data_IF_379764169247
#
_entry.id   IF_379764169247
#
_cell.length_a   1.000
_cell.length_b   1.000
_cell.length_c   1.000
_cell.angle_alpha   90.00
_cell.angle_beta   90.00
_cell.angle_gamma   90.00
#
_symmetry.space_group_name_H-M   'P 1'
#
loop_
_entity.id
_entity.type
_entity.pdbx_description
1 polymer ?
#
# COMPACT_ATOMS: atom_id res chain seq x y z
N UNK A 1 -9.03 -23.40 3.58
CA UNK A 1 -9.67 -23.02 4.48
C UNK A 1 -10.75 -22.36 4.31
N UNK A 2 -12.08 -22.45 5.51
CA UNK A 2 -13.23 -22.18 5.30
C UNK A 2 -12.87 -19.98 5.38
N UNK A 3 -13.79 -19.81 4.62
CA UNK A 3 -14.29 -18.29 4.78
C UNK A 3 -14.88 -18.01 5.94
N UNK A 4 -15.35 -18.47 6.49
CA UNK A 4 -15.96 -18.07 7.90
C UNK A 4 -15.30 -18.25 9.10
N UNK A 5 -14.09 -19.36 9.40
CA UNK A 5 -13.16 -19.27 9.96
C UNK A 5 -12.30 -18.39 10.10
N UNK A 6 -12.01 -17.65 8.79
CA UNK A 6 -10.84 -16.77 8.40
C UNK A 6 -11.62 -15.14 8.52
N UNK A 7 -13.27 -15.22 8.92
CA UNK A 7 -13.90 -14.28 9.24
C UNK A 7 -13.54 -13.49 10.74
N UNK A 8 -13.84 -14.62 11.38
CA UNK A 8 -13.93 -14.84 13.09
C UNK A 8 -12.52 -14.48 13.14
N UNK A 9 -11.50 -14.69 12.93
CA UNK A 9 -10.17 -14.71 13.17
C UNK A 9 -9.92 -13.03 12.83
N UNK A 10 -10.24 -12.82 11.65
CA UNK A 10 -9.64 -11.65 11.26
C UNK A 10 -10.58 -10.50 12.31
N UNK A 11 -11.68 -10.51 12.73
CA UNK A 11 -12.47 -9.88 13.54
C UNK A 11 -12.12 -9.60 14.70
N UNK A 12 -12.23 -10.88 15.42
CA UNK A 12 -11.51 -11.27 16.75
C UNK A 12 -10.03 -11.12 17.42
N UNK A 13 -8.97 -11.15 16.57
CA UNK A 13 -7.90 -11.21 16.34
C UNK A 13 -7.46 -9.96 16.22
N UNK A 14 -7.30 -8.72 17.08
CA UNK A 14 -6.86 -7.54 16.30
C UNK A 14 -5.27 -7.25 16.91
N UNK A 15 -4.66 -8.34 17.52
CA UNK A 15 -3.05 -8.25 17.58
C UNK A 15 -2.44 -9.08 16.32
N UNK A 16 -1.59 -7.94 15.98
CA UNK A 16 -0.43 -8.88 14.77
C UNK A 16 0.22 -10.06 15.52
N UNK A 17 0.89 -10.75 14.50
CA UNK A 17 2.21 -12.10 14.86
C UNK A 17 3.09 -11.12 15.40
N UNK A 18 4.05 -11.75 16.05
CA UNK A 18 5.24 -11.48 16.71
C UNK A 18 6.00 -11.07 15.22
N UNK A 19 6.12 -11.65 14.36
CA UNK A 19 6.77 -11.20 13.17
C UNK A 19 6.88 -9.87 12.40
N UNK A 20 5.81 -9.15 12.71
CA UNK A 20 5.81 -7.69 13.00
C UNK A 20 6.77 -6.77 13.42
N UNK A 21 6.92 -7.55 14.85
CA UNK A 21 8.51 -6.95 15.50
C UNK A 21 9.33 -6.20 14.75
N UNK A 22 9.87 -7.50 13.32
CA UNK A 22 10.81 -6.85 12.72
C UNK A 22 10.92 -5.48 11.69
N UNK A 23 9.18 -4.87 11.99
CA UNK A 23 9.40 -3.70 10.90
C UNK A 23 8.81 -2.43 12.36
N UNK A 24 8.75 -2.73 13.77
CA UNK A 24 8.62 -2.10 14.37
C UNK A 24 10.29 -0.70 14.66
N UNK A 25 11.40 -1.55 14.63
CA UNK A 25 12.79 -0.83 14.23
C UNK A 25 12.42 0.48 13.30
N UNK A 26 11.94 0.07 12.09
CA UNK A 26 11.82 1.16 11.41
C UNK A 26 10.34 1.94 11.29
N UNK A 27 9.58 1.40 11.66
CA UNK A 27 7.68 2.36 11.60
C UNK A 27 7.37 2.77 13.03
N UNK A 28 7.94 2.14 14.11
CA UNK A 28 7.81 2.16 15.37
C UNK A 28 6.31 2.40 15.57
N UNK A 29 5.75 2.98 16.53
CA UNK A 29 4.21 2.84 16.84
C UNK A 29 3.51 2.95 15.41
N UNK A 30 3.65 2.84 14.06
CA UNK A 30 3.07 3.29 12.83
C UNK A 30 1.53 2.16 12.54
N UNK A 31 0.65 2.63 11.87
CA UNK A 31 -0.81 1.99 11.74
C UNK A 31 -0.83 1.04 11.70
N UNK A 32 0.45 -0.26 11.20
CA UNK A 32 1.18 -1.22 10.55
C UNK A 32 1.54 -2.44 11.72
N UNK A 33 1.85 -1.62 12.35
CA UNK A 33 2.45 -2.88 13.76
C UNK A 33 2.19 -2.10 15.09
N UNK A 34 1.56 -0.67 15.71
CA UNK A 34 0.97 -0.02 16.93
C UNK A 34 0.36 -1.15 17.59
N UNK A 35 0.74 -1.45 18.56
CA UNK A 35 -0.33 -2.35 19.49
C UNK A 35 -1.69 -2.04 19.76
N UNK A 36 -2.63 -2.71 19.54
CA UNK A 36 -4.21 -2.61 19.28
C UNK A 36 -4.58 -1.60 20.41
N UNK A 37 -4.74 -1.10 21.55
CA UNK A 37 -5.40 -0.14 21.81
C UNK A 37 -4.72 1.40 21.42
N UNK A 38 -3.08 1.45 20.80
CA UNK A 38 -2.70 2.83 20.57
C UNK A 38 -3.25 2.38 18.95
N UNK A 39 -3.27 1.61 18.28
CA UNK A 39 -3.97 1.35 17.02
C UNK A 39 -5.43 1.97 16.67
N UNK A 40 -6.51 1.77 17.40
CA UNK A 40 -7.70 1.88 17.82
C UNK A 40 -7.56 3.50 17.94
N UNK A 41 -6.78 3.94 18.26
CA UNK A 41 -7.03 5.45 18.79
C UNK A 41 -6.44 6.29 17.55
N UNK A 42 -5.48 5.72 16.95
CA UNK A 42 -5.08 6.58 15.89
C UNK A 42 -5.56 5.80 14.60
N UNK A 43 -6.31 4.90 14.35
CA UNK A 43 -7.26 4.75 13.46
C UNK A 43 -8.58 5.30 13.87
N UNK A 44 -8.74 5.85 14.87
CA UNK A 44 -9.86 6.79 14.84
C UNK A 44 -9.86 8.00 14.20
N UNK A 45 -8.49 8.68 14.39
CA UNK A 45 -8.19 10.00 13.96
C UNK A 45 -8.17 9.96 12.47
N UNK A 46 -7.17 9.00 11.90
CA UNK A 46 -6.59 8.51 10.85
C UNK A 46 -7.89 8.15 9.58
N UNK A 47 -8.76 7.21 10.21
CA UNK A 47 -9.95 6.70 9.30
C UNK A 47 -10.71 8.24 7.96
N UNK A 48 -11.19 9.21 8.98
CA UNK A 48 -12.12 9.95 8.17
C UNK A 48 -11.29 10.72 7.12
N UNK A 49 -10.01 10.62 7.02
CA UNK A 49 -9.20 11.53 6.18
C UNK A 49 -9.45 10.55 4.88
N UNK A 50 -9.37 9.06 4.85
CA UNK A 50 -9.61 8.56 3.78
C UNK A 50 -10.92 8.68 3.04
N UNK A 51 -11.93 9.16 3.33
CA UNK A 51 -13.15 9.52 3.07
C UNK A 51 -13.15 10.35 1.83
N UNK A 52 -14.17 9.57 0.97
CA UNK A 52 -13.91 9.84 -0.48
C UNK A 52 -13.72 11.07 -0.70
N UNK A 53 -14.39 12.45 -0.17
CA UNK A 53 -14.15 13.73 -0.52
C UNK A 53 -12.62 14.12 -0.67
N UNK A 54 -11.45 13.80 0.07
CA UNK A 54 -10.29 14.20 0.32
C UNK A 54 -9.51 13.19 -1.17
N UNK A 55 -10.11 11.59 -1.05
CA UNK A 55 -9.57 11.39 -1.74
C UNK A 55 -9.92 11.45 -3.93
N UNK A 56 -11.11 12.37 -3.77
CA UNK A 56 -11.42 12.69 -5.17
C UNK A 56 -10.54 14.25 -5.42
N UNK A 57 -9.51 14.81 -4.32
CA UNK A 57 -8.71 15.62 -4.46
C UNK A 57 -7.34 15.33 -5.14
N UNK A 58 -7.19 14.06 -4.94
CA UNK A 58 -6.03 12.93 -5.30
C UNK A 58 -6.00 12.41 -6.55
N UNK A 59 -7.56 12.42 -7.37
CA UNK A 59 -7.65 11.80 -8.53
C UNK A 59 -6.66 12.79 -9.46
N UNK A 60 -6.29 13.78 -9.09
CA UNK A 60 -5.88 14.91 -10.27
C UNK A 60 -4.45 14.35 -10.32
N UNK A 61 -3.80 14.58 -8.96
CA UNK A 61 -2.28 13.61 -8.74
C UNK A 61 -2.21 12.52 -9.83
N UNK A 62 -3.15 11.57 -9.47
CA UNK A 62 -3.43 10.18 -9.77
C UNK A 62 -2.81 10.45 -11.35
N UNK A 63 -4.27 11.55 -11.99
CA UNK A 63 -3.45 11.40 -13.74
C UNK A 63 -2.61 12.13 -14.03
N UNK A 64 -1.89 13.09 -13.37
CA UNK A 64 -0.73 14.04 -13.71
C UNK A 64 0.32 12.69 -14.03
N UNK A 65 0.50 12.25 -12.45
CA UNK A 65 1.98 11.32 -12.28
C UNK A 65 1.65 9.84 -13.25
N UNK A 66 0.37 9.45 -13.96
CA UNK A 66 -0.18 8.65 -14.87
C UNK A 66 0.22 9.17 -16.32
N UNK A 67 -0.12 10.55 -16.39
CA UNK A 67 0.58 10.90 -17.96
C UNK A 67 2.00 10.81 -17.78
N UNK A 68 2.67 11.08 -16.80
CA UNK A 68 3.93 10.67 -16.65
C UNK A 68 4.35 9.28 -17.20
N UNK A 69 4.18 8.18 -16.43
CA UNK A 69 4.56 7.37 -16.23
C UNK A 69 4.33 7.09 -18.33
N UNK A 70 3.45 7.03 -18.68
CA UNK A 70 2.64 6.85 -20.31
C UNK A 70 4.09 7.20 -21.10
N UNK A 71 4.11 8.93 -21.00
CA UNK A 71 5.22 9.59 -22.03
C UNK A 71 6.71 8.51 -21.79
N UNK A 72 6.88 8.45 -20.51
CA UNK A 72 8.29 7.54 -19.61
C UNK A 72 7.97 6.32 -20.84
N UNK A 73 7.03 5.48 -20.33
CA UNK A 73 6.66 4.29 -21.62
C UNK A 73 7.20 4.38 -23.11
N UNK A 74 6.41 5.66 -23.90
CA UNK A 74 6.79 6.14 -24.70
C UNK A 74 7.67 5.99 -25.63
N UNK A 75 8.61 6.58 -24.90
CA UNK A 75 10.30 6.22 -24.98
C UNK A 75 10.87 4.83 -25.04
N UNK A 76 9.93 3.61 -24.94
CA UNK A 76 10.19 2.63 -25.18
C UNK A 76 9.73 1.85 -26.32
N UNK A 77 8.53 2.71 -27.26
CA UNK A 77 8.21 2.16 -28.14
C UNK A 77 9.46 1.39 -29.60
N UNK A 78 9.80 0.47 -30.33
CA UNK A 78 10.35 0.18 -31.00
C UNK A 78 11.63 -0.44 -30.33
N UNK A 79 12.07 -0.33 -28.65
CA UNK A 79 12.74 -1.12 -28.12
C UNK A 79 13.06 -2.35 -27.64
N UNK A 80 13.46 -3.02 -27.18
CA UNK A 80 13.52 -4.72 -26.85
C UNK A 80 12.53 -4.87 -25.84
N UNK A 81 11.83 -5.77 -25.01
CA UNK A 81 11.62 -6.02 -24.05
C UNK A 81 11.74 -5.27 -22.57
N UNK A 82 11.45 -4.82 -21.56
CA UNK A 82 12.21 -4.07 -20.46
C UNK A 82 10.69 -4.25 -19.07
N UNK A 83 11.16 -3.95 -18.03
CA UNK A 83 10.69 -4.41 -17.09
C UNK A 83 9.80 -3.30 -16.43
N UNK A 84 8.34 -3.16 -16.74
CA UNK A 84 7.51 -2.51 -16.36
C UNK A 84 7.23 -2.11 -15.00
N UNK A 85 7.62 -3.12 -13.57
CA UNK A 85 7.24 -2.28 -12.73
C UNK A 85 8.15 -1.52 -11.72
N UNK A 86 9.65 -1.45 -12.95
CA UNK A 86 10.10 -0.29 -11.90
C UNK A 86 9.67 0.99 -12.56
N UNK A 87 9.04 1.09 -13.53
CA UNK A 87 8.16 2.86 -13.87
C UNK A 87 7.52 3.09 -12.86
N UNK A 88 6.66 1.72 -12.62
CA UNK A 88 5.26 1.98 -11.85
C UNK A 88 5.51 2.00 -10.98
N UNK A 89 6.49 1.30 -9.79
CA UNK A 89 6.89 1.61 -8.50
C UNK A 89 7.43 3.28 -8.26
N UNK A 90 8.04 3.68 -9.42
CA UNK A 90 8.53 5.01 -9.34
C UNK A 90 7.72 5.79 -9.54
N UNK A 91 6.38 5.77 -10.42
CA UNK A 91 4.69 6.73 -10.20
C UNK A 91 4.51 6.80 -8.93
N UNK A 92 4.28 5.46 -8.56
CA UNK A 92 3.02 5.11 -6.87
C UNK A 92 4.25 5.87 -6.22
N UNK A 93 5.69 6.15 -6.29
CA UNK A 93 6.16 7.19 -5.26
C UNK A 93 6.08 8.53 -5.16
N UNK A 94 5.89 8.81 -6.60
CA UNK A 94 5.62 9.87 -6.87
C UNK A 94 3.90 10.50 -6.11
N UNK A 95 3.12 9.57 -6.40
CA UNK A 95 2.18 9.65 -6.54
C UNK A 95 1.88 9.87 -4.42
N UNK A 96 2.67 8.72 -4.07
CA UNK A 96 2.67 8.50 -2.25
C UNK A 96 3.08 9.91 -1.97
N UNK A 97 4.55 10.60 -2.28
CA UNK A 97 5.03 11.74 -2.06
C UNK A 97 3.94 12.79 -1.84
N UNK A 98 3.53 13.12 -3.18
CA UNK A 98 2.42 14.26 -3.49
C UNK A 98 1.23 14.45 -2.43
N UNK A 99 0.78 12.88 -2.75
CA UNK A 99 -0.25 13.01 -1.63
C UNK A 99 -0.15 12.65 0.15
N UNK A 100 0.42 12.26 0.34
CA UNK A 100 1.00 12.00 1.59
C UNK A 100 1.67 12.99 2.65
N UNK A 101 2.79 13.18 1.87
CA UNK A 101 3.57 14.47 2.02
C UNK A 101 3.45 15.85 1.63
N UNK A 102 3.11 16.08 0.86
CA UNK A 102 2.69 17.52 -0.61
C UNK A 102 4.20 17.79 -0.55
N UNK A 103 4.98 17.05 -1.29
CA UNK A 103 6.55 16.43 -1.99
C UNK A 103 6.18 16.30 -3.44
N UNK A 104 6.96 16.89 -4.50
CA UNK A 104 7.47 16.65 -5.72
C UNK A 104 8.63 16.36 -5.64
N UNK A 105 8.65 14.67 -5.84
CA UNK A 105 10.54 14.13 -5.23
C UNK A 105 10.47 13.70 -6.88
N UNK A 106 9.73 13.70 -8.10
CA UNK A 106 10.31 13.45 -9.42
C UNK A 106 11.07 12.40 -9.57
N UNK A 107 10.67 10.83 -8.85
CA UNK A 107 11.57 9.84 -8.78
C UNK A 107 11.05 9.10 -9.83
N UNK A 108 10.59 9.75 -10.90
CA UNK A 108 10.05 8.88 -11.42
C UNK A 108 11.40 9.31 -13.02
N UNK A 109 11.62 10.74 -12.98
CA UNK A 109 12.70 10.93 -14.04
C UNK A 109 14.80 10.94 -12.86
N UNK A 110 14.19 10.29 -12.01
CA UNK A 110 15.30 10.78 -11.14
C UNK A 110 15.54 9.68 -9.97
N UNK A 111 15.39 8.58 -10.16
CA UNK A 111 14.85 7.04 -8.99
C UNK A 111 15.82 6.71 -8.50
N UNK A 112 17.02 7.32 -8.50
CA UNK A 112 18.79 7.01 -7.50
C UNK A 112 18.19 8.24 -6.41
N UNK A 113 17.86 8.34 -5.41
CA UNK A 113 17.77 9.12 -4.26
C UNK A 113 18.60 8.15 -2.68
N UNK A 114 19.16 9.28 -2.17
CA UNK A 114 19.59 8.14 -1.16
C UNK A 114 18.82 7.65 -0.14
N UNK A 115 17.53 8.24 -0.20
CA UNK A 115 15.95 7.89 0.62
C UNK A 115 15.61 6.80 -0.04
N UNK A 116 15.65 6.27 -1.17
CA UNK A 116 15.19 5.14 -1.99
C UNK A 116 16.44 4.07 -1.83
N UNK A 117 17.49 4.28 -1.49
CA UNK A 117 18.37 3.25 -1.72
C UNK A 117 18.50 2.92 -0.16
N UNK A 118 17.92 3.66 0.70
CA UNK A 118 17.99 3.41 2.06
C UNK A 118 17.25 2.53 2.40
N UNK A 119 15.87 2.59 1.77
CA UNK A 119 14.36 2.26 2.00
C UNK A 119 14.90 0.64 1.54
N UNK A 120 15.12 0.32 0.52
CA UNK A 120 15.36 -0.51 -0.42
C UNK A 120 16.14 -1.74 0.61
N UNK A 121 17.16 -1.12 1.22
CA UNK A 121 18.38 -1.92 1.73
C UNK A 121 17.58 -2.32 3.11
N UNK A 122 16.97 -1.46 4.20
CA UNK A 122 16.65 -1.80 5.35
C UNK A 122 15.02 -2.74 5.01
N UNK A 123 14.68 -2.83 3.70
CA UNK A 123 13.19 -3.70 3.17
C UNK A 123 13.89 -5.18 3.16
N UNK A 124 15.27 -5.29 2.45
CA UNK A 124 15.81 -6.53 1.64
C UNK A 124 16.23 -6.62 3.37
N UNK A 125 16.93 -6.19 4.24
CA UNK A 125 17.36 -7.24 5.30
C UNK A 125 16.34 -7.07 6.41
N UNK A 126 14.81 -6.60 6.38
CA UNK A 126 14.01 -7.07 7.09
C UNK A 126 13.30 -8.45 6.52
N UNK A 127 13.03 -8.52 5.13
CA UNK A 127 12.71 -9.58 4.28
C UNK A 127 13.33 -11.06 5.02
N UNK A 128 15.08 -10.80 4.92
CA UNK A 128 15.70 -11.54 5.17
C UNK A 128 15.63 -12.29 6.70
N UNK A 129 15.28 -11.53 7.41
CA UNK A 129 15.10 -11.69 8.65
C UNK A 129 13.78 -12.25 9.04
N UNK A 130 12.78 -12.07 8.23
CA UNK A 130 11.53 -12.79 8.37
C UNK A 130 11.63 -14.29 8.06
N UNK A 131 12.85 -14.55 7.00
CA UNK A 131 13.18 -16.19 6.28
C UNK A 131 14.25 -16.62 7.11
N UNK A 132 15.28 -16.16 7.70
CA UNK A 132 15.91 -16.51 8.30
C UNK A 132 16.13 -16.94 9.55
N UNK A 133 15.46 -18.03 10.27
CA UNK A 133 14.89 -18.18 11.55
C UNK A 133 16.28 -17.92 12.69
N UNK A 134 18.04 -18.00 12.24
CA UNK A 134 18.61 -17.97 13.26
C UNK A 134 19.02 -15.97 13.01
N UNK A 135 18.58 -15.67 12.28
CA UNK A 135 18.59 -14.05 12.10
C UNK A 135 17.07 -13.54 13.16
N UNK A 136 16.95 -14.50 13.37
CA UNK A 136 15.02 -13.89 14.29
C UNK A 136 15.54 -13.08 15.74
N UNK A 137 16.41 -14.00 15.93
CA UNK A 137 16.56 -13.06 17.89
C UNK A 137 17.56 -12.39 17.73
N UNK A 138 17.02 -11.23 18.70
CA UNK A 138 17.86 -9.95 18.17
C UNK A 138 19.14 -10.05 18.68
N UNK A 139 19.33 -11.13 20.01
CA UNK A 139 20.93 -11.02 20.09
C UNK A 139 22.08 -11.43 19.07
N UNK A 140 21.25 -12.40 18.12
CA UNK A 140 22.40 -12.95 17.07
C UNK A 140 22.36 -11.86 15.95
N UNK A 141 21.02 -11.49 15.76
CA UNK A 141 21.18 -10.03 14.79
C UNK A 141 21.97 -9.13 15.13
N UNK A 142 21.93 -8.74 16.49
CA UNK A 142 22.56 -7.76 16.33
C UNK A 142 24.35 -7.76 16.81
N UNK A 143 24.78 -8.94 16.66
CA UNK A 143 26.34 -9.30 16.23
C UNK A 143 26.45 -9.39 15.13
N UNK A 144 25.74 -9.36 13.92
CA UNK A 144 25.95 -9.68 12.41
C UNK A 144 26.04 -7.87 11.91
N UNK A 145 27.01 -7.70 10.89
CA UNK A 145 27.29 -6.50 10.48
C UNK A 145 25.29 -6.28 9.61
N UNK A 146 24.99 -6.74 9.56
CA UNK A 146 23.56 -6.50 9.16
C UNK A 146 22.72 -5.59 9.84
N UNK A 147 23.25 -5.52 11.47
CA UNK A 147 22.04 -4.95 12.56
C UNK A 147 22.59 -3.36 12.23
N UNK A 148 23.84 -3.17 11.83
CA UNK A 148 25.09 -2.19 11.50
C UNK A 148 24.35 -0.91 10.20
N UNK A 149 24.04 -1.83 9.34
CA UNK A 149 23.92 -1.35 7.99
C UNK A 149 22.20 -0.94 7.92
N UNK A 150 21.04 -2.04 8.80
CA UNK A 150 19.76 -1.02 9.22
C UNK A 150 19.95 -0.13 9.70
N UNK A 151 20.65 -0.24 10.91
CA UNK A 151 20.09 0.96 11.50
C UNK A 151 20.68 2.37 11.12
N UNK A 152 22.03 2.38 10.32
CA UNK A 152 22.86 3.28 9.66
C UNK A 152 21.55 3.66 8.20
N UNK A 153 20.81 2.73 7.74
CA UNK A 153 19.94 2.73 6.69
C UNK A 153 18.15 3.66 7.41
N UNK A 154 17.92 3.03 8.30
CA UNK A 154 16.97 3.65 9.16
C UNK A 154 17.15 4.94 9.25
N UNK A 155 18.45 5.31 9.76
CA UNK A 155 18.26 6.89 10.93
C UNK A 155 18.63 8.14 9.33
N UNK A 156 19.20 7.34 8.00
CA UNK A 156 18.51 8.02 6.84
C UNK A 156 17.31 8.12 6.15
N UNK A 157 16.33 7.01 6.32
CA UNK A 157 15.08 7.30 6.04
C UNK A 157 14.17 8.04 6.99
N UNK A 158 14.59 8.01 8.09
CA UNK A 158 14.01 8.99 9.41
C UNK A 158 14.12 10.05 9.30
N UNK A 159 15.66 10.93 9.08
CA UNK A 159 16.37 12.02 8.58
C UNK A 159 15.20 12.70 7.64
N UNK A 160 15.18 11.99 5.86
CA UNK A 160 14.20 12.75 5.46
C UNK A 160 13.05 12.61 5.97
N UNK A 161 12.40 11.93 6.39
CA UNK A 161 10.77 12.14 6.47
C UNK A 161 10.67 13.10 8.15
N UNK A 162 11.46 13.37 8.91
CA UNK A 162 11.73 14.23 10.04
C UNK A 162 11.94 15.54 9.31
N UNK A 163 12.75 15.73 8.69
CA UNK A 163 13.03 17.26 7.61
C UNK A 163 11.38 17.57 6.91
N UNK A 164 10.84 16.59 6.41
CA UNK A 164 9.40 17.26 5.80
C UNK A 164 8.35 17.40 7.21
N UNK A 165 8.45 15.87 7.85
CA UNK A 165 7.24 16.57 9.22
C UNK A 165 7.76 18.37 9.91
N UNK A 166 9.22 18.21 9.73
CA UNK A 166 9.41 19.49 10.96
C UNK A 166 8.78 20.70 9.60
N UNK A 167 9.23 20.89 8.41
CA UNK A 167 9.04 21.67 7.70
C UNK A 167 7.38 21.82 7.28
N UNK A 168 6.65 20.61 7.31
CA UNK A 168 5.24 21.29 7.33
C UNK A 168 4.62 21.64 8.32
N UNK A 169 5.13 20.95 10.14
CA UNK A 169 4.34 21.71 10.76
C UNK A 169 4.69 22.88 11.19
N UNK A 170 6.49 23.74 10.40
CA UNK A 170 6.13 24.97 10.93
C UNK A 170 5.38 25.64 10.08
N UNK A 171 5.17 25.20 8.48
CA UNK A 171 4.13 25.95 7.65
C UNK A 171 2.92 25.94 7.94
N UNK A 172 2.46 24.51 8.86
CA UNK A 172 1.12 24.74 9.44
C UNK A 172 0.59 25.36 10.49
N UNK A 173 1.92 26.25 11.83
CA UNK A 173 2.09 27.24 12.72
C UNK A 173 1.96 28.67 12.50
N UNK A 174 2.81 28.59 10.76
CA UNK A 174 2.74 30.07 10.59
C UNK A 174 1.38 30.38 9.81
N UNK A 175 0.82 29.33 8.67
CA UNK A 175 -0.34 29.73 8.41
C UNK A 175 -1.55 30.00 9.11
N UNK A 176 -1.59 29.43 10.70
CA UNK A 176 -2.62 29.36 11.29
C UNK A 176 -2.55 30.77 12.33
N UNK A 177 -1.17 31.42 12.29
CA UNK A 177 -1.12 32.89 12.58
C UNK A 177 -1.68 33.99 11.61
N UNK A 178 -1.75 33.64 10.32
CA UNK A 178 -2.06 34.76 9.34
C UNK A 178 -3.51 34.66 9.55
N UNK A 179 -3.91 33.86 9.55
CA UNK A 179 -5.88 33.74 9.35
C UNK A 179 -5.97 33.17 8.12
N UNK A 180 -4.90 33.04 7.21
CA UNK A 180 -5.18 33.15 5.97
C UNK A 180 -5.20 31.51 5.32
N UNK A 181 -6.43 30.47 5.85
CA UNK A 181 -6.87 29.43 5.01
C UNK A 181 -6.77 29.32 3.81
N UNK A 182 -5.69 29.25 2.86
CA UNK A 182 -5.54 28.80 1.57
C UNK A 182 -6.52 27.75 1.58
N UNK A 183 -7.46 28.04 0.16
CA UNK A 183 -8.20 26.97 0.33
C UNK A 183 -7.67 25.94 -1.18
N UNK A 184 -6.64 25.44 -0.82
CA UNK A 184 -6.05 23.91 -1.39
C UNK A 184 -6.18 22.93 -1.16
N UNK A 185 -5.89 21.39 -1.75
CA UNK A 185 -6.02 20.33 -1.66
C UNK A 185 -5.12 20.04 -0.39
N UNK A 186 -5.08 19.41 0.73
CA UNK A 186 -4.67 19.46 1.86
C UNK A 186 -3.83 18.00 1.45
N UNK A 187 -2.76 17.70 1.89
CA UNK A 187 -2.05 16.74 1.98
C UNK A 187 -2.49 15.44 3.20
N UNK A 188 -2.14 14.28 3.16
CA UNK A 188 -2.30 13.34 4.75
C UNK A 188 -1.54 14.44 5.99
N UNK A 189 -0.30 15.23 6.08
CA UNK A 189 0.73 15.14 7.04
C UNK A 189 0.03 16.56 7.37
N UNK A 190 -0.76 17.74 6.59
CA UNK A 190 -1.82 18.63 7.01
C UNK A 190 -3.10 18.57 7.54
N UNK A 191 -3.96 17.14 6.63
CA UNK A 191 -5.09 17.00 7.76
C UNK A 191 -4.55 16.34 9.18
N UNK A 192 -3.71 15.63 9.01
CA UNK A 192 -3.13 14.88 10.48
C UNK A 192 -3.13 16.10 11.70
N UNK A 193 -2.33 17.13 10.76
CA UNK A 193 -2.38 18.50 11.72
C UNK A 193 -3.10 19.08 12.24
N UNK A 194 -4.37 19.47 10.99
CA UNK A 194 -5.30 19.89 11.47
C UNK A 194 -6.24 19.26 12.35
N UNK A 195 -6.36 17.80 12.66
CA UNK A 195 -7.02 17.33 13.12
C UNK A 195 -6.89 16.63 14.39
N UNK A 196 -5.38 16.54 14.54
CA UNK A 196 -4.74 16.51 15.93
C UNK A 196 -4.14 17.72 16.30
N UNK A 197 -5.10 17.92 17.80
CA UNK A 197 -4.30 18.45 19.11
C UNK A 197 -3.81 16.77 19.61
N UNK A 198 -2.51 16.73 19.68
CA UNK A 198 -1.29 15.91 20.25
C UNK A 198 -0.43 14.68 19.45
N UNK A 199 -0.42 14.79 18.42
CA UNK A 199 0.53 13.92 17.53
C UNK A 199 2.27 14.61 17.59
N UNK A 200 2.86 13.90 18.07
CA UNK A 200 4.31 14.42 18.33
C UNK A 200 4.76 14.23 16.69
N UNK A 201 6.35 14.86 16.66
CA UNK A 201 6.77 14.48 15.15
C UNK A 201 7.22 13.31 14.92
N UNK A 202 7.30 12.50 15.95
CA UNK A 202 7.80 10.80 15.82
C UNK A 202 6.48 10.10 15.56
N UNK A 203 5.17 10.39 16.11
CA UNK A 203 4.27 9.52 15.56
C UNK A 203 3.72 10.05 14.24
N UNK A 204 3.75 11.41 13.62
CA UNK A 204 3.65 11.91 12.26
C UNK A 204 4.52 11.00 11.44
N UNK A 205 5.68 10.96 11.73
CA UNK A 205 6.86 10.12 10.90
C UNK A 205 6.75 8.70 10.80
N UNK A 206 6.59 8.16 12.10
CA UNK A 206 5.92 6.77 11.81
C UNK A 206 4.47 6.08 11.30
N UNK A 207 3.51 7.24 11.38
CA UNK A 207 2.73 7.40 9.94
C UNK A 207 2.38 7.58 8.44
N UNK A 208 4.22 8.45 8.28
CA UNK A 208 3.74 8.61 7.25
C UNK A 208 4.68 7.53 6.66
N UNK A 209 6.18 6.80 7.05
CA UNK A 209 6.87 5.99 6.57
C UNK A 209 5.19 4.69 6.66
N UNK A 210 4.71 4.36 7.39
CA UNK A 210 4.13 3.42 7.29
C UNK A 210 3.23 3.33 6.01
N UNK A 211 2.48 4.64 5.71
CA UNK A 211 1.95 4.79 4.68
C UNK A 211 2.42 4.89 3.27
N UNK A 212 3.61 5.18 3.67
CA UNK A 212 4.83 5.39 2.08
C UNK A 212 4.83 4.01 1.94
N UNK A 213 5.51 3.45 2.72
CA UNK A 213 5.16 1.93 2.27
C UNK A 213 4.01 0.74 2.21
N UNK A 214 2.97 1.29 2.72
CA UNK A 214 1.51 0.54 2.43
C UNK A 214 1.71 0.73 0.77
N UNK A 215 1.25 1.89 0.83
CA UNK A 215 0.79 2.55 -0.72
C UNK A 215 1.97 2.41 -1.94
N UNK A 216 3.01 2.48 -1.76
CA UNK A 216 3.99 2.20 -2.90
C UNK A 216 3.94 0.41 -3.37
N UNK A 217 4.73 -0.21 -3.02
CA UNK A 217 4.92 -1.14 -3.60
C UNK A 217 3.64 -1.89 -3.52
N UNK A 218 2.55 -2.07 -2.66
CA UNK A 218 1.80 -3.09 -3.03
C UNK A 218 0.48 -2.68 -4.52
N UNK A 219 0.19 -1.61 -4.52
CA UNK A 219 -0.28 -0.55 -5.68
C UNK A 219 0.33 -1.24 -6.92
N UNK A 220 1.81 -0.46 -7.05
CA UNK A 220 2.71 -1.35 -7.71
C UNK A 220 2.88 -2.39 -8.42
N UNK A 221 2.68 -3.47 -7.76
CA UNK A 221 2.62 -4.67 -8.01
C UNK A 221 1.42 -5.47 -8.82
N UNK A 222 -0.10 -4.86 -7.87
CA UNK A 222 -1.52 -4.77 -8.99
C UNK A 222 -1.62 -4.28 -9.88
N UNK A 223 -0.89 -3.45 -10.33
CA UNK A 223 -0.96 -2.55 -11.22
C UNK A 223 -0.29 -3.71 -12.68
N UNK A 224 1.07 -3.68 -12.21
CA UNK A 224 1.93 -4.69 -13.40
C UNK A 224 1.14 -5.85 -13.27
N UNK A 225 1.10 -6.52 -12.68
CA UNK A 225 0.30 -7.91 -12.51
C UNK A 225 -1.11 -7.59 -13.79
N UNK A 226 -1.57 -6.48 -13.53
CA UNK A 226 -2.81 -6.18 -14.29
C UNK A 226 -2.22 -6.36 -15.59
N UNK A 227 -1.09 -5.22 -15.82
CA UNK A 227 -1.05 -4.90 -17.45
C UNK A 227 -0.11 -6.36 -18.05
N UNK A 228 0.36 -6.90 -16.96
CA UNK A 228 1.14 -8.37 -17.37
C UNK A 228 -0.31 -9.76 -17.72
N UNK A 229 -1.12 -9.50 -17.10
CA UNK A 229 -2.22 -10.62 -17.43
C UNK A 229 -3.26 -9.50 -18.69
N UNK A 230 -3.17 -8.46 -18.45
CA UNK A 230 -4.01 -7.95 -19.68
C UNK A 230 -3.15 -8.02 -21.38
N UNK A 231 -1.80 -7.82 -21.08
CA UNK A 231 -0.92 -8.19 -22.73
C UNK A 231 -0.93 -9.92 -22.44
N UNK A 232 -1.43 -10.49 -21.85
CA UNK A 232 -1.24 -12.25 -21.99
C UNK A 232 -3.04 -12.56 -22.15
N UNK A 233 -3.82 -11.61 -22.35
CA UNK A 233 -5.49 -12.05 -22.44
C UNK A 233 -6.05 -10.80 -23.47
N UNK A 234 -5.40 -10.93 -24.79
CA UNK A 234 -5.78 -9.44 -25.56
C UNK A 234 -7.55 -9.75 -26.01
N UNK A 235 -7.70 -10.69 -25.83
CA UNK A 235 -9.42 -10.35 -25.93
C UNK A 235 -9.94 -9.66 -24.45
N UNK A 236 -9.75 -9.67 -23.66
CA UNK A 236 -9.51 -9.42 -21.80
C UNK A 236 -9.14 -7.48 -22.22
N UNK A 237 -7.79 -7.58 -22.54
CA UNK A 237 -7.55 -6.28 -23.09
C UNK A 237 -8.74 -4.97 -23.72
N UNK A 238 -9.03 -6.07 -25.05
CA UNK A 238 -9.99 -5.26 -25.82
C UNK A 238 -11.27 -5.26 -25.50
N UNK A 239 -11.61 -5.34 -24.20
CA UNK A 239 -12.56 -5.04 -23.53
C UNK A 239 -12.66 -3.93 -22.64
N UNK A 240 -11.30 -3.87 -21.88
CA UNK A 240 -10.93 -2.50 -21.13
C UNK A 240 -10.64 -1.49 -22.09
N UNK A 241 -10.18 -1.53 -23.47
CA UNK A 241 -10.05 -0.91 -24.32
C UNK A 241 -11.33 0.21 -24.93
N UNK A 242 -12.24 -0.97 -25.12
CA UNK A 242 -13.64 -0.67 -25.85
C UNK A 242 -14.32 0.33 -24.96
N UNK A 243 -14.18 -0.18 -23.36
CA UNK A 243 -14.82 0.19 -21.92
C UNK A 243 -14.64 2.19 -21.96
N UNK A 244 -12.95 2.39 -21.84
CA UNK A 244 -12.56 3.57 -21.73
C UNK A 244 -12.42 4.45 -22.90
N UNK A 245 -12.63 3.70 -24.08
CA UNK A 245 -13.35 4.60 -25.43
C UNK A 245 -14.41 4.85 -25.62
N UNK A 246 -15.38 4.20 -25.08
CA UNK A 246 -16.84 4.88 -24.92
C UNK A 246 -16.56 6.10 -23.43
N UNK A 247 -16.05 6.13 -22.38
CA UNK A 247 -15.94 6.78 -21.46
C UNK A 247 -15.11 7.82 -22.21
N UNK A 248 -14.06 8.19 -22.24
CA UNK A 248 -13.14 9.29 -22.62
C UNK A 248 -13.12 9.61 -24.56
N UNK A 249 -13.52 8.92 -26.01
CA UNK A 249 -13.23 8.64 -26.56
C UNK A 249 -12.29 9.39 -27.21
N UNK A 250 -11.77 10.62 -27.67
CA UNK A 250 -10.58 11.25 -28.29
C UNK A 250 -10.04 11.97 -26.87
N UNK A 251 -10.51 11.68 -26.28
CA UNK A 251 -10.06 12.78 -25.45
C UNK A 251 -8.59 12.29 -24.31
N UNK A 252 -8.19 13.01 -24.31
CA UNK A 252 -6.54 12.56 -23.21
C UNK A 252 -6.82 12.80 -22.02
N UNK A 253 -7.90 13.68 -21.70
CA UNK A 253 -7.55 14.25 -20.27
C UNK A 253 -7.69 13.52 -19.48
N UNK A 254 -7.44 14.02 -17.64
CA UNK A 254 -7.57 12.80 -16.54
C UNK A 254 -8.97 12.19 -16.15
N UNK A 255 -9.02 10.96 -16.22
CA UNK A 255 -10.52 10.60 -15.26
C UNK A 255 -10.68 11.58 -14.11
N UNK A 256 -12.32 11.10 -13.79
CA UNK A 256 -12.58 12.28 -12.66
C UNK A 256 -13.70 11.03 -11.90
N UNK A 257 -14.13 11.50 -11.08
CA UNK A 257 -15.00 10.37 -10.01
C UNK A 257 -15.66 9.70 -10.85
N UNK A 258 -16.63 10.46 -11.95
CA UNK A 258 -17.93 9.77 -12.82
C UNK A 258 -17.22 8.86 -13.36
N UNK A 259 -16.44 8.96 -14.16
CA UNK A 259 -15.44 8.09 -14.74
C UNK A 259 -15.31 6.73 -14.28
N UNK A 260 -14.26 6.98 -13.38
CA UNK A 260 -14.36 5.79 -12.61
C UNK A 260 -15.36 4.93 -11.96
N UNK A 261 -16.72 5.41 -11.22
CA UNK A 261 -17.85 4.81 -11.46
C UNK A 261 -18.32 4.06 -12.78
N UNK A 262 -17.41 4.19 -13.99
CA UNK A 262 -18.39 3.70 -15.17
C UNK A 262 -17.46 2.61 -15.58
N UNK A 263 -16.18 2.79 -14.95
CA UNK A 263 -15.29 1.23 -15.43
C UNK A 263 -15.32 0.50 -14.62
N UNK A 264 -16.68 -0.38 -14.94
CA UNK A 264 -17.38 -1.49 -14.47
C UNK A 264 -16.16 -2.96 -14.64
N UNK A 265 -16.13 -3.10 -16.22
CA UNK A 265 -15.13 -4.21 -16.47
C UNK A 265 -13.29 -3.98 -16.09
N UNK A 266 -13.01 -3.09 -16.22
CA UNK A 266 -11.43 -2.67 -15.69
C UNK A 266 -11.25 -3.26 -13.89
N UNK A 267 -12.49 -2.31 -12.87
CA UNK A 267 -12.77 -2.80 -12.18
C UNK A 267 -12.51 -4.34 -11.54
N UNK A 268 -13.81 -5.21 -12.26
CA UNK A 268 -13.55 -6.30 -12.68
C UNK A 268 -12.06 -7.37 -12.74
N UNK A 269 -11.12 -6.55 -13.65
CA UNK A 269 -10.37 -7.28 -14.62
C UNK A 269 -9.06 -7.13 -12.78
N UNK A 270 -9.34 -5.86 -12.22
CA UNK A 270 -8.42 -5.44 -11.32
C UNK A 270 -8.75 -6.72 -9.99
N UNK A 271 -10.03 -6.96 -9.86
CA UNK A 271 -10.53 -7.70 -8.52
C UNK A 271 -9.97 -9.48 -8.91
N UNK A 272 -10.15 -9.39 -10.46
CA UNK A 272 -9.81 -10.79 -10.75
C UNK A 272 -7.95 -10.52 -10.88
N UNK A 273 -7.09 -9.77 -10.99
CA UNK A 273 -5.74 -9.75 -11.08
C UNK A 273 -5.26 -9.97 -9.73
N UNK A 274 -5.85 -9.43 -8.31
CA UNK A 274 -5.48 -9.30 -7.06
C UNK A 274 -6.01 -10.87 -6.40
N UNK A 275 -7.00 -11.36 -7.27
CA UNK A 275 -7.60 -12.50 -6.95
C UNK A 275 -6.29 -13.81 -6.95
N UNK A 276 -6.21 -14.27 -8.03
CA UNK A 276 -4.71 -14.72 -8.74
C UNK A 276 -3.23 -13.94 -8.13
N UNK A 277 -3.10 -13.04 -8.47
CA UNK A 277 -1.95 -12.18 -8.13
C UNK A 277 -2.25 -11.93 -6.53
N UNK A 278 -2.20 -12.69 -5.30
CA UNK A 278 -2.54 -11.72 -4.12
C UNK A 278 -1.35 -11.11 -3.22
N UNK A 279 -0.89 -10.26 -3.33
CA UNK A 279 -0.03 -9.09 -3.57
C UNK A 279 0.68 -9.09 -1.81
N UNK A 280 -0.02 -9.24 -0.74
CA UNK A 280 -0.47 -9.71 0.42
C UNK A 280 -0.89 -10.91 0.49
N UNK A 281 -0.01 -12.37 0.66
CA UNK A 281 -0.90 -13.80 0.30
C UNK A 281 -0.73 -14.42 1.72
N UNK A 282 -0.09 -14.14 3.21
CA UNK A 282 -0.62 -14.25 4.02
C UNK A 282 -0.57 -12.90 4.96
N UNK A 283 -1.38 -12.81 6.00
CA UNK A 283 -1.62 -12.16 7.16
C UNK A 283 -1.49 -13.02 8.52
N UNK A 284 -0.61 -11.84 9.74
CA UNK A 284 -0.36 -12.69 10.82
C UNK A 284 -1.07 -12.15 11.73
N UNK A 285 -1.66 -12.86 12.48
CA UNK A 285 -2.44 -12.78 13.67
C UNK A 285 -2.30 -13.75 15.15
N UNK A 286 -2.26 -12.41 16.06
CA UNK A 286 -2.28 -13.53 17.81
C UNK A 286 -3.70 -13.38 17.73
N UNK A 287 -3.99 -14.95 18.77
CA UNK A 287 -5.13 -14.76 19.35
C UNK A 287 -4.85 -14.45 20.79
N UNK A 288 -6.05 -13.37 21.25
CA UNK A 288 -5.88 -12.34 22.46
C UNK A 288 -6.80 -13.29 23.46
N UNK A 289 -7.77 -14.11 22.90
CA UNK A 289 -8.86 -14.90 24.11
C UNK A 289 -8.96 -16.11 23.27
N UNK A 290 -9.61 -17.22 23.60
CA UNK A 290 -9.75 -18.83 22.99
C UNK A 290 -11.03 -18.12 21.46
N UNK A 291 -10.59 -19.04 21.04
CA UNK A 291 -11.45 -18.56 19.18
C UNK A 291 -11.99 -20.00 18.55
N UNK A 292 -13.29 -20.08 18.74
CA UNK A 292 -14.05 -21.28 18.36
C UNK A 292 -14.06 -21.43 16.93
N UNK A 293 -13.41 -22.07 15.79
CA UNK A 293 -13.67 -22.51 15.22
C UNK A 293 -14.49 -23.09 14.16
N UNK A 294 -14.87 -23.82 13.06
CA UNK A 294 -15.56 -24.69 12.60
C UNK A 294 -15.20 -26.36 13.41
N UNK A 295 -14.13 -26.80 13.25
CA UNK A 295 -13.39 -27.83 13.41
C UNK A 295 -12.20 -27.76 15.04
N UNK A 296 -12.32 -26.93 15.44
CA UNK A 296 -10.93 -26.44 16.20
C UNK A 296 -11.04 -25.65 16.98
N UNK A 297 -10.60 -25.20 17.88
CA UNK A 297 -10.65 -24.22 19.23
C UNK A 297 -9.51 -23.86 19.36
N UNK A 298 -8.95 -22.60 18.91
CA UNK A 298 -7.26 -21.87 19.14
C UNK A 298 -7.80 -21.40 20.78
N UNK A 299 -6.33 -21.74 21.53
CA UNK A 299 -6.71 -21.39 22.54
C UNK A 299 -5.64 -19.44 22.48
N UNK A 300 -6.01 -18.81 23.58
CA UNK A 300 -5.27 -17.68 23.33
C UNK A 300 -3.38 -17.74 23.46
N UNK A 301 -3.19 -16.74 22.85
CA UNK A 301 -1.39 -16.39 22.86
C UNK A 301 -0.81 -17.48 21.46
N UNK A 302 -1.79 -17.88 20.55
CA UNK A 302 -1.01 -18.57 19.93
C UNK A 302 -1.01 -17.26 18.47
N UNK A 303 -0.02 -17.49 17.79
CA UNK A 303 0.04 -17.42 16.25
C UNK A 303 -1.10 -17.91 14.90
N UNK A 304 -1.55 -17.05 14.13
CA UNK A 304 -1.88 -17.42 13.11
C UNK A 304 -2.01 -16.66 12.22
N UNK A 305 -1.69 -17.62 10.95
CA UNK A 305 -1.41 -17.19 9.79
C UNK A 305 -2.46 -17.47 8.98
N UNK A 306 -3.32 -16.76 8.42
CA UNK A 306 -4.44 -15.86 7.09
C UNK A 306 -3.93 -16.20 5.79
N UNK A 307 -3.69 -17.54 4.90
CA UNK A 307 -3.36 -17.51 3.67
C UNK A 307 -4.04 -17.27 2.88
N UNK A 308 -4.21 -15.84 2.43
CA UNK A 308 -5.36 -15.67 1.65
C UNK A 308 -5.09 -16.13 0.07
N UNK A 309 -3.79 -16.10 -0.13
CA UNK A 309 -3.46 -16.62 -1.54
C UNK A 309 -4.14 -18.20 -1.87
N UNK A 310 -3.96 -19.15 -0.84
CA UNK A 310 -4.53 -20.13 -0.68
C UNK A 310 -6.20 -20.41 -0.76
N UNK A 311 -6.29 -19.13 -0.29
CA UNK A 311 -7.87 -18.81 -0.45
C UNK A 311 -8.43 -18.72 -1.70
N UNK A 312 -8.04 -17.43 -1.86
CA UNK A 312 -8.12 -17.18 -3.41
C UNK A 312 -7.86 -18.15 -4.75
N UNK A 313 -7.13 -18.82 -4.44
CA UNK A 313 -6.81 -20.16 -5.26
C UNK A 313 -7.70 -21.25 -5.20
N UNK A 314 -8.59 -21.56 -4.19
CA UNK A 314 -9.09 -22.64 -4.01
C UNK A 314 -10.11 -23.15 -4.97
N UNK A 315 -9.87 -24.37 -5.14
CA UNK A 315 -10.67 -24.84 -6.17
C UNK A 315 -12.04 -25.09 -5.65
N UNK A 316 -12.33 -25.28 -4.15
CA UNK A 316 -13.81 -25.42 -3.65
C UNK A 316 -14.41 -24.26 -3.12
N UNK A 317 -13.93 -23.22 -3.33
CA UNK A 317 -14.40 -22.04 -3.30
C UNK A 317 -14.98 -21.44 -4.88
N UNK A 318 -13.93 -21.40 -5.37
CA UNK A 318 -13.66 -20.86 -6.91
C UNK A 318 -14.04 -21.67 -8.07
N UNK A 319 -13.81 -23.31 -8.35
CA UNK A 319 -14.40 -24.03 -8.73
C UNK A 319 -13.33 -24.36 -9.41
N UNK A 320 -13.23 -25.77 -10.24
CA UNK A 320 -12.22 -26.08 -11.39
C UNK A 320 -11.29 -25.52 -11.72
N UNK A 321 -11.47 -24.37 -12.58
CA UNK A 321 -11.05 -23.20 -13.03
C UNK A 321 -10.44 -22.10 -12.09
N UNK A 322 -10.25 -22.45 -10.85
CA UNK A 322 -9.66 -21.37 -10.22
C UNK A 322 -8.50 -20.63 -10.52
N UNK A 323 -7.86 -21.26 -11.17
CA UNK A 323 -6.44 -20.77 -11.68
C UNK A 323 -6.69 -20.04 -13.12
N UNK A 324 -7.67 -20.00 -13.81
CA UNK A 324 -7.97 -19.46 -14.96
C UNK A 324 -8.40 -17.87 -14.64
N UNK A 325 -7.87 -17.14 -15.21
CA UNK A 325 -8.27 -15.66 -15.35
C UNK A 325 -9.21 -15.74 -16.44
N UNK A 326 -10.57 -15.05 -15.35
CA UNK A 326 -11.60 -14.55 -15.56
C UNK A 326 -12.18 -13.50 -15.04
N UNK A 327 -12.53 -12.17 -15.80
CA UNK A 327 -13.05 -11.06 -14.49
C UNK A 327 -14.69 -11.31 -14.44
N UNK A 328 -14.97 -12.03 -15.14
CA UNK A 328 -16.73 -12.29 -14.80
C UNK A 328 -17.06 -13.23 -13.71
N UNK A 329 -15.83 -13.63 -13.36
CA UNK A 329 -16.11 -13.99 -11.46
C UNK A 329 -16.93 -12.71 -10.84
N UNK A 330 -16.43 -11.80 -10.87
CA UNK A 330 -16.48 -10.17 -10.31
C UNK A 330 -18.14 -9.65 -10.51
N UNK A 331 -18.58 -10.18 -11.33
CA UNK A 331 -20.29 -9.67 -12.35
C UNK A 331 -21.41 -9.25 -10.99
N UNK A 332 -21.85 -8.39 -10.82
CA UNK A 332 -22.86 -8.40 -9.71
C UNK A 332 -23.61 -9.54 -9.13
N UNK A 333 -23.91 -10.20 -9.93
CA UNK A 333 -25.03 -11.33 -9.73
C UNK A 333 -24.04 -12.53 -8.89
N UNK A 334 -22.56 -12.06 -9.04
CA UNK A 334 -21.71 -13.30 -7.88
C UNK A 334 -21.89 -12.68 -6.85
N UNK A 335 -21.61 -11.28 -6.68
CA UNK A 335 -21.21 -10.45 -5.30
C UNK A 335 -22.02 -10.45 -4.40
#
# INVERSE_FOLDING_TARGET
LNPDDVQKILENCLDKDESYKFLRSWLGNGLFVAPVDLWKMHRRVLLPIFHNRIIEDYIEVFGQQGSILVQRMEEKLGKPEFDIYKYITSCMLDIVFETAMGEKMDVQHNPDTPYLRARNCVMSIINMRLFKAWLQPDALFNLTSYAKIQKENIDITHKFTDEVVSRKRALFNDNNNDGDTKEGRKDLLELLLSRGKHFTNEELREHIDSITIAGNDTTALVIAYTLLLLGSHQEEQEKVYKELKTIFGESDRAPNKEDLNKMDYLERVIKETMRLYTVVPVIGRRTQKEIKLSNVTLPAGVGCAVASFVMHRSKRLWGPDADQFNPNRFLPEFS
#
